data_IF_539262571842
#
_entry.id   IF_539262571842
#
_cell.length_a   1.000
_cell.length_b   1.000
_cell.length_c   1.000
_cell.angle_alpha   90.00
_cell.angle_beta   90.00
_cell.angle_gamma   90.00
#
_symmetry.space_group_name_H-M   'P 1'
#
loop_
_entity.id
_entity.type
_entity.pdbx_description
1 polymer ?
#
# COMPACT_ATOMS: atom_id res chain seq x y z
N UNK A 1 -8.04 8.63 1.12
CA UNK A 1 -7.12 7.35 1.26
C UNK A 1 -6.87 7.44 2.99
N UNK A 2 -6.97 6.20 3.33
CA UNK A 2 -6.62 6.01 4.51
C UNK A 2 -5.93 4.40 4.72
N UNK A 3 -4.50 4.62 5.29
CA UNK A 3 -3.70 3.56 5.98
C UNK A 3 -3.81 3.40 7.10
N UNK A 4 -3.82 1.74 7.32
CA UNK A 4 -3.18 0.97 8.20
C UNK A 4 -2.15 0.48 8.29
N UNK A 5 -1.22 0.17 9.06
CA UNK A 5 0.43 -0.64 8.76
C UNK A 5 0.13 -1.21 10.21
N UNK A 6 0.51 -2.53 9.79
CA UNK A 6 0.28 -3.85 10.93
C UNK A 6 1.69 -4.28 11.01
N UNK A 7 1.81 -5.53 12.18
CA UNK A 7 2.89 -6.14 11.55
C UNK A 7 2.10 -7.34 11.54
N UNK A 8 3.15 -8.23 10.44
CA UNK A 8 2.44 -9.28 10.13
C UNK A 8 1.96 -10.37 11.03
N UNK A 9 2.61 -10.45 12.13
CA UNK A 9 2.66 -11.43 13.56
C UNK A 9 2.78 -10.40 14.70
N UNK A 10 1.89 -10.83 15.78
CA UNK A 10 2.21 -10.74 16.98
C UNK A 10 3.86 -11.64 17.80
N UNK A 11 3.23 -12.48 17.35
CA UNK A 11 4.39 -13.75 17.65
C UNK A 11 6.01 -13.02 17.16
N UNK A 12 7.00 -12.88 17.96
CA UNK A 12 8.45 -12.13 17.27
C UNK A 12 9.21 -13.16 16.91
N UNK A 13 8.88 -14.59 17.23
CA UNK A 13 9.65 -15.66 16.60
C UNK A 13 8.65 -16.08 14.98
N UNK A 14 7.85 -15.18 14.64
CA UNK A 14 7.38 -15.80 13.27
C UNK A 14 6.98 -14.88 12.88
N UNK A 15 7.25 -13.33 13.11
CA UNK A 15 7.51 -12.05 12.62
C UNK A 15 8.54 -11.96 11.55
N UNK A 16 8.88 -11.68 10.40
CA UNK A 16 9.33 -11.36 9.53
C UNK A 16 10.38 -10.16 10.02
N UNK A 17 11.70 -10.12 9.91
CA UNK A 17 11.92 -9.00 10.48
C UNK A 17 12.00 -7.58 9.21
N UNK A 18 11.65 -6.32 8.96
CA UNK A 18 11.86 -5.72 8.55
C UNK A 18 10.69 -5.63 7.40
N UNK A 19 9.77 -6.38 7.41
CA UNK A 19 8.41 -6.08 6.88
C UNK A 19 6.97 -5.98 7.69
N UNK A 20 6.25 -5.45 6.62
CA UNK A 20 5.09 -5.23 7.76
C UNK A 20 3.85 -5.35 6.75
N UNK A 21 2.63 -5.19 7.12
CA UNK A 21 1.65 -5.30 6.37
C UNK A 21 0.65 -4.14 6.38
N UNK A 22 0.71 -3.67 4.80
CA UNK A 22 -0.09 -2.05 4.67
C UNK A 22 -1.44 -2.14 4.10
N UNK A 23 -2.32 -2.30 4.88
CA UNK A 23 -4.14 -2.27 4.70
C UNK A 23 -4.36 -0.49 4.34
N UNK A 24 -5.21 -0.90 3.81
CA UNK A 24 -6.03 0.27 3.66
C UNK A 24 -7.33 0.78 2.93
N UNK A 25 -8.34 1.76 2.15
CA UNK A 25 -9.00 1.91 1.45
C UNK A 25 -8.55 3.40 0.41
N UNK A 26 -9.22 3.19 -0.44
CA UNK A 26 -9.28 4.66 -1.39
C UNK A 26 -10.98 4.76 -1.69
N UNK A 27 -11.32 6.12 -2.21
CA UNK A 27 -12.83 6.34 -2.22
C UNK A 27 -13.25 6.11 -3.61
N UNK A 28 -12.44 5.24 -4.61
CA UNK A 28 -13.03 4.34 -5.70
C UNK A 28 -12.64 3.69 -5.84
N UNK A 29 -13.21 1.97 -6.27
CA UNK A 29 -12.98 1.02 -6.33
C UNK A 29 -12.40 0.70 -7.99
N UNK A 30 -11.76 -0.46 -7.60
CA UNK A 30 -11.14 -0.56 -8.64
C UNK A 30 -9.53 -0.20 -9.13
N UNK A 31 -9.38 1.23 -8.36
CA UNK A 31 -8.22 1.79 -8.30
C UNK A 31 -6.97 1.10 -8.05
N UNK A 32 -5.65 1.17 -9.15
CA UNK A 32 -4.39 0.30 -8.93
C UNK A 32 -3.52 1.26 -7.79
N UNK A 33 -3.40 0.23 -6.84
CA UNK A 33 -2.23 1.41 -5.55
C UNK A 33 -0.83 0.48 -5.90
N UNK A 34 -0.22 1.92 -6.22
CA UNK A 34 1.40 1.65 -6.35
C UNK A 34 2.14 2.08 -5.23
N UNK A 35 3.22 0.77 -4.34
CA UNK A 35 3.34 1.03 -3.66
C UNK A 35 4.84 1.29 -3.56
N UNK A 36 5.68 2.05 -3.67
CA UNK A 36 7.16 2.29 -3.52
C UNK A 36 8.14 2.63 -2.42
N UNK A 37 8.30 1.44 -2.30
CA UNK A 37 9.43 1.54 -0.93
C UNK A 37 10.75 1.46 -1.48
N UNK A 38 11.95 2.25 -0.93
CA UNK A 38 13.48 2.27 -1.74
C UNK A 38 13.25 1.72 -3.40
N UNK A 39 13.79 0.45 -3.29
CA UNK A 39 14.23 0.49 -4.89
C UNK A 39 12.88 -1.03 -5.14
N UNK A 40 11.82 -1.23 -4.09
CA UNK A 40 10.75 -1.97 -4.72
C UNK A 40 9.39 -1.20 -5.01
N UNK A 41 9.24 -1.68 -5.91
CA UNK A 41 7.47 -1.66 -6.27
C UNK A 41 6.39 -2.11 -6.36
N UNK A 42 5.51 -2.02 -5.69
CA UNK A 42 4.22 -3.38 -5.34
C UNK A 42 3.21 -2.81 -5.49
N UNK A 43 2.38 -3.70 -6.36
CA UNK A 43 1.13 -3.01 -7.20
C UNK A 43 0.30 -4.04 -6.62
N UNK A 44 -1.31 -3.31 -5.94
CA UNK A 44 -2.20 -4.17 -6.18
C UNK A 44 -3.81 -3.44 -6.49
N UNK A 45 -4.69 -3.89 -6.96
CA UNK A 45 -5.84 -3.14 -6.94
C UNK A 45 -6.64 -3.55 -5.87
N UNK A 46 -7.77 -2.29 -5.85
CA UNK A 46 -8.45 -2.57 -4.61
C UNK A 46 -9.39 -2.64 -5.07
N UNK A 47 -10.50 -3.22 -4.26
CA UNK A 47 -11.56 -3.81 -4.66
C UNK A 47 -12.68 -3.15 -4.92
N UNK A 48 -13.96 -3.60 -4.62
CA UNK A 48 -15.08 -2.78 -5.51
C UNK A 48 -15.22 -1.92 -4.01
N UNK A 49 -15.00 -2.24 -2.86
CA UNK A 49 -15.13 -1.19 -1.86
C UNK A 49 -14.00 -0.33 -1.71
N UNK A 50 -13.05 -0.19 -3.05
CA UNK A 50 -11.81 0.22 -2.27
C UNK A 50 -10.59 -0.22 -1.37
N UNK A 51 -10.79 -1.03 -0.72
CA UNK A 51 -10.27 -1.98 0.34
C UNK A 51 -8.83 -2.36 -0.79
N UNK A 52 -7.79 -2.52 -0.19
CA UNK A 52 -6.68 -3.31 -0.58
C UNK A 52 -5.35 -3.34 0.62
N UNK A 53 -4.59 -4.60 0.41
CA UNK A 53 -3.72 -4.95 1.53
C UNK A 53 -2.59 -5.30 0.74
N UNK A 54 -1.29 -4.85 0.77
CA UNK A 54 -0.21 -5.33 0.66
C UNK A 54 0.73 -6.20 2.00
N UNK A 55 1.47 -7.08 1.45
CA UNK A 55 2.30 -7.95 2.06
C UNK A 55 3.45 -7.20 2.19
N UNK A 56 4.10 -8.05 3.21
CA UNK A 56 5.68 -8.34 2.97
C UNK A 56 5.94 -7.07 2.40
N UNK A 57 5.68 -6.02 3.26
CA UNK A 57 6.19 -4.52 2.71
C UNK A 57 7.47 -4.21 3.62
N UNK A 58 8.57 -3.88 3.25
CA UNK A 58 9.85 -3.41 3.59
C UNK A 58 9.81 -1.95 4.34
N UNK A 59 10.28 -2.57 5.58
CA UNK A 59 10.31 -0.48 6.13
C UNK A 59 11.38 -0.12 5.73
N UNK A 60 11.18 1.48 5.90
CA UNK A 60 11.39 3.00 5.34
C UNK A 60 10.46 3.57 4.45
N UNK A 61 11.39 4.50 3.92
CA UNK A 61 10.60 5.67 3.38
C UNK A 61 9.82 4.98 1.89
N UNK A 62 8.25 5.72 1.74
CA UNK A 62 7.47 4.70 1.07
C UNK A 62 6.40 6.00 0.62
N UNK A 63 6.08 5.62 -0.75
CA UNK A 63 4.93 6.80 -0.88
C UNK A 63 4.41 5.78 -2.11
N UNK A 64 2.62 6.35 -2.30
CA UNK A 64 1.55 5.44 -2.47
C UNK A 64 1.61 6.36 -3.92
N UNK A 65 1.10 5.45 -5.27
CA UNK A 65 1.10 6.07 -6.53
C UNK A 65 -0.21 5.65 -6.89
N UNK A 66 -1.80 6.27 -6.75
CA UNK A 66 -3.18 5.81 -6.93
C UNK A 66 -3.19 5.89 -8.37
N UNK A 67 -3.39 5.05 -9.15
CA UNK A 67 -4.15 4.95 -10.34
C UNK A 67 -5.24 5.03 -10.36
N UNK A 68 -6.44 5.92 -10.54
CA UNK A 68 -7.83 5.57 -10.37
C UNK A 68 -8.34 5.06 -11.67
N UNK A 69 -9.35 4.56 -11.68
CA UNK A 69 -9.57 3.74 -13.27
C UNK A 69 -11.14 4.89 -13.77
N UNK A 70 -10.90 4.59 -14.85
CA UNK A 70 -11.47 5.46 -15.72
C UNK A 70 -9.92 5.91 -17.51
N UNK A 71 -10.50 6.46 -18.15
CA UNK A 71 -9.36 7.16 -18.72
C UNK A 71 -9.44 8.54 -18.81
N UNK A 72 -8.05 9.32 -18.68
CA UNK A 72 -7.65 10.68 -19.19
C UNK A 72 -7.41 10.93 -17.17
N UNK A 73 -7.96 9.72 -16.20
CA UNK A 73 -7.27 9.84 -15.07
C UNK A 73 -6.11 10.12 -14.65
N UNK A 74 -5.71 10.89 -13.82
CA UNK A 74 -4.15 11.29 -13.78
C UNK A 74 -3.95 10.49 -12.19
N UNK A 75 -2.75 9.85 -11.97
CA UNK A 75 -2.32 9.19 -11.26
C UNK A 75 -2.15 10.54 -9.76
N UNK A 76 -2.69 10.00 -8.40
CA UNK A 76 -2.32 10.72 -7.03
C UNK A 76 -0.90 10.32 -6.20
N UNK A 77 -0.22 10.82 -6.01
CA UNK A 77 1.15 10.56 -5.53
C UNK A 77 1.11 11.15 -4.25
N UNK A 78 1.07 10.08 -3.11
CA UNK A 78 0.64 10.80 -2.23
C UNK A 78 2.58 11.23 -1.32
N UNK A 79 2.71 12.04 -0.58
CA UNK A 79 4.04 12.49 0.34
C UNK A 79 4.60 11.17 0.75
N UNK A 80 5.73 11.15 1.19
CA UNK A 80 6.72 9.78 1.52
C UNK A 80 6.37 10.07 2.88
N UNK A 81 6.13 8.91 3.59
CA UNK A 81 5.66 8.31 4.68
C UNK A 81 6.50 7.27 4.85
N UNK A 82 7.16 7.51 6.36
CA UNK A 82 8.01 6.24 6.94
C UNK A 82 7.30 4.74 7.57
N UNK A 83 7.44 3.74 6.95
CA UNK A 83 6.61 2.38 6.82
C UNK A 83 7.75 2.00 7.72
#
# INVERSE_FOLDING_TARGET
LMVTLTAPTDDPDQAREGTITVDGWVTVGGTVVELRVGNLSLTVTADEHGRFVIEDVPHGPGRFVLHPPGEGERPIITPTVEL
#
